data_IF_426473182095
#
_entry.id   IF_426473182095
#
_cell.length_a   1.000
_cell.length_b   1.000
_cell.length_c   1.000
_cell.angle_alpha   90.00
_cell.angle_beta   90.00
_cell.angle_gamma   90.00
#
_symmetry.space_group_name_H-M   'P 1'
#
loop_
_entity.id
_entity.type
_entity.pdbx_description
1 polymer ?
#
# COMPACT_ATOMS: atom_id res chain seq x y z
N UNK A 1 36.64 -44.70 9.78
CA UNK A 1 37.76 -44.04 9.73
C UNK A 1 36.58 -42.95 8.78
N UNK A 2 35.70 -42.19 9.21
CA UNK A 2 34.18 -41.08 8.54
C UNK A 2 35.44 -40.04 8.24
N UNK A 3 35.37 -39.32 7.63
CA UNK A 3 36.54 -37.69 7.43
C UNK A 3 35.07 -37.05 6.78
N UNK A 4 34.77 -36.32 7.70
CA UNK A 4 33.43 -35.13 7.50
C UNK A 4 34.16 -34.18 6.90
N UNK A 5 33.59 -33.90 5.22
CA UNK A 5 33.70 -32.62 4.63
C UNK A 5 33.34 -31.72 5.54
N UNK A 6 33.64 -30.73 6.00
CA UNK A 6 33.10 -29.31 6.72
C UNK A 6 33.15 -28.51 5.12
N UNK A 7 31.87 -28.43 4.78
CA UNK A 7 31.44 -27.42 3.80
C UNK A 7 31.89 -26.18 4.06
N UNK A 8 32.91 -24.93 3.45
CA UNK A 8 33.21 -24.21 3.53
C UNK A 8 32.02 -23.27 3.03
N UNK A 9 31.38 -22.47 4.11
CA UNK A 9 30.22 -21.06 3.36
C UNK A 9 31.35 -20.30 2.85
N UNK A 10 31.17 -20.16 1.16
CA UNK A 10 31.55 -19.32 0.52
C UNK A 10 31.00 -18.05 1.11
N UNK A 11 31.82 -16.89 1.58
CA UNK A 11 31.15 -16.09 1.75
C UNK A 11 30.59 -14.85 0.54
N UNK A 12 29.40 -14.53 0.60
CA UNK A 12 29.08 -13.86 -0.68
C UNK A 12 29.77 -12.49 -1.03
N UNK A 13 30.64 -12.64 -1.70
CA UNK A 13 31.08 -11.18 -2.36
C UNK A 13 30.25 -10.03 -1.81
N UNK A 14 30.22 -9.02 -1.12
CA UNK A 14 29.51 -7.76 -1.30
C UNK A 14 29.22 -7.12 -2.46
N UNK A 15 27.80 -6.96 -2.68
CA UNK A 15 27.59 -6.23 -3.82
C UNK A 15 27.67 -4.53 -3.13
N UNK A 16 28.27 -3.85 -4.78
CA UNK A 16 28.16 -2.39 -4.44
C UNK A 16 26.63 -1.85 -3.56
N UNK A 17 25.11 -2.60 -3.22
CA UNK A 17 24.07 -1.79 -2.93
C UNK A 17 24.58 -2.67 -1.61
N UNK A 18 25.07 -3.64 -1.06
CA UNK A 18 25.14 -3.65 0.38
C UNK A 18 25.84 -2.50 0.98
N UNK A 19 26.73 -1.29 0.04
CA UNK A 19 27.24 -0.53 0.90
C UNK A 19 26.43 0.85 1.50
N UNK A 20 25.16 0.39 1.07
CA UNK A 20 24.08 1.56 0.73
C UNK A 20 23.64 1.82 2.23
N UNK A 21 23.78 2.76 3.22
CA UNK A 21 23.28 3.23 3.86
C UNK A 21 22.07 3.69 4.32
N UNK A 22 21.46 2.57 4.95
CA UNK A 22 19.84 2.09 4.93
C UNK A 22 19.56 3.23 6.39
N UNK A 23 20.37 3.62 7.20
CA UNK A 23 19.75 3.56 8.41
C UNK A 23 18.68 4.92 8.62
N UNK A 24 18.62 5.88 7.62
CA UNK A 24 17.54 6.60 7.48
C UNK A 24 16.59 6.04 7.31
N UNK A 25 16.30 5.21 6.64
CA UNK A 25 14.75 4.59 6.50
C UNK A 25 14.69 3.87 8.18
N UNK A 26 15.32 3.60 8.98
CA UNK A 26 15.07 2.97 10.40
C UNK A 26 14.47 4.08 11.23
N UNK A 27 13.93 5.29 11.06
CA UNK A 27 13.41 6.22 12.32
C UNK A 27 12.26 5.65 12.23
N UNK A 28 11.77 5.51 13.46
CA UNK A 28 10.52 4.83 13.93
C UNK A 28 9.88 5.94 15.06
N UNK A 29 9.10 6.41 14.77
CA UNK A 29 8.22 6.69 15.71
C UNK A 29 7.34 6.29 17.03
N UNK A 30 7.10 6.95 18.31
CA UNK A 30 6.85 6.51 19.15
C UNK A 30 5.32 5.93 18.84
N UNK A 31 4.70 4.45 19.02
CA UNK A 31 3.24 4.30 18.91
C UNK A 31 2.48 4.79 19.48
N UNK A 32 1.33 5.47 18.46
CA UNK A 32 0.09 6.06 19.01
C UNK A 32 -0.73 5.45 18.40
N UNK A 33 -1.00 4.50 18.69
CA UNK A 33 -2.40 4.18 17.64
C UNK A 33 -3.21 4.64 18.59
N UNK A 34 -4.67 4.59 17.47
CA UNK A 34 -5.63 5.08 17.94
C UNK A 34 -6.88 3.57 17.70
N UNK A 35 -6.13 2.92 17.18
CA UNK A 35 -6.99 1.48 17.14
C UNK A 35 -5.97 0.40 16.71
N UNK A 36 -6.11 -0.51 16.98
CA UNK A 36 -5.10 -1.49 16.43
C UNK A 36 -5.61 -2.98 16.51
N UNK A 37 -6.10 -3.72 15.60
CA UNK A 37 -6.42 -4.76 15.07
C UNK A 37 -6.04 -6.46 16.23
N UNK A 38 -6.74 -6.80 16.79
CA UNK A 38 -5.78 -8.10 17.07
C UNK A 38 -5.33 -8.93 16.01
N UNK A 39 -3.95 -10.01 16.89
CA UNK A 39 -3.39 -10.44 15.44
C UNK A 39 -4.00 -11.84 15.12
N UNK A 40 -3.83 -11.88 13.73
CA UNK A 40 -4.44 -13.04 13.08
C UNK A 40 -5.20 -12.73 12.00
N UNK A 41 -5.29 -13.93 11.48
CA UNK A 41 -6.30 -13.96 10.22
C UNK A 41 -7.58 -14.63 10.16
N UNK A 42 -8.73 -14.71 11.07
CA UNK A 42 -10.15 -15.39 10.81
C UNK A 42 -11.23 -14.48 10.14
N UNK A 43 -12.35 -15.09 9.87
CA UNK A 43 -13.19 -14.58 9.40
C UNK A 43 -14.07 -13.33 10.46
N UNK A 44 -13.85 -13.42 11.71
CA UNK A 44 -14.37 -12.66 12.75
C UNK A 44 -13.07 -11.24 12.62
N UNK A 45 -12.25 -11.35 12.37
CA UNK A 45 -11.06 -10.43 12.23
C UNK A 45 -11.04 -9.48 10.78
N UNK A 46 -11.65 -10.31 9.68
CA UNK A 46 -12.04 -9.66 8.48
C UNK A 46 -12.76 -9.44 8.24
N UNK A 47 -14.22 -9.75 9.25
CA UNK A 47 -16.13 -8.93 9.37
C UNK A 47 -15.47 -7.47 10.28
N UNK A 48 -14.40 -7.65 11.37
CA UNK A 48 -14.50 -6.69 12.36
C UNK A 48 -14.11 -5.39 10.89
N UNK A 49 -13.14 -5.58 10.52
CA UNK A 49 -12.38 -5.13 9.47
C UNK A 49 -12.89 -4.29 8.42
N UNK A 50 -14.29 -4.81 7.96
CA UNK A 50 -14.89 -4.36 7.08
C UNK A 50 -15.81 -3.79 7.81
N UNK A 51 -16.45 -3.96 8.90
CA UNK A 51 -17.28 -2.64 9.69
C UNK A 51 -16.43 -1.35 10.03
N UNK A 52 -14.86 -1.82 10.49
CA UNK A 52 -13.94 -0.49 11.08
C UNK A 52 -14.14 0.47 9.43
N UNK A 53 -13.90 -0.19 8.71
CA UNK A 53 -13.62 0.14 7.47
C UNK A 53 -15.03 0.76 6.69
N UNK A 54 -16.39 0.17 7.33
CA UNK A 54 -17.82 0.66 6.25
C UNK A 54 -18.15 0.31 5.41
N UNK A 55 -17.52 -0.58 4.82
CA UNK A 55 -17.74 -1.40 3.63
C UNK A 55 -18.76 -1.57 3.25
N UNK A 56 -19.17 -1.44 1.94
CA UNK A 56 -20.08 -1.86 1.46
C UNK A 56 -20.59 -3.42 0.76
N UNK A 57 -21.89 -4.12 1.56
CA UNK A 57 -22.08 -5.49 1.08
C UNK A 57 -21.38 -6.35 0.46
N UNK A 58 -21.14 -6.01 -1.20
CA UNK A 58 -20.41 -6.41 -1.69
C UNK A 58 -18.82 -6.94 -1.41
N UNK A 59 -18.22 -5.60 -1.19
CA UNK A 59 -16.68 -6.03 -0.25
C UNK A 59 -16.65 -6.30 0.75
N UNK A 60 -17.43 -6.54 1.75
CA UNK A 60 -17.71 -7.64 2.69
C UNK A 60 -17.68 -8.97 2.29
N UNK A 61 -18.56 -9.18 1.47
CA UNK A 61 -18.51 -10.33 0.58
C UNK A 61 -17.25 -10.86 0.02
N UNK A 62 -16.33 -9.91 -0.49
CA UNK A 62 -15.31 -10.17 -0.99
C UNK A 62 -14.08 -10.24 -0.54
N UNK A 63 -14.12 -9.62 0.56
CA UNK A 63 -13.03 -9.96 1.88
C UNK A 63 -12.74 -11.56 2.14
N UNK A 64 -14.65 -12.18 2.33
CA UNK A 64 -14.45 -12.97 3.24
C UNK A 64 -14.67 -14.04 2.35
N UNK A 65 -14.78 -14.17 1.10
CA UNK A 65 -14.44 -15.08 -0.23
C UNK A 65 -12.91 -15.04 -0.09
N UNK A 66 -12.20 -13.72 -0.51
CA UNK A 66 -10.80 -13.83 -0.70
C UNK A 66 -10.12 -14.45 0.97
N UNK A 67 -10.58 -14.71 1.90
CA UNK A 67 -10.43 -15.49 3.25
C UNK A 67 -10.75 -16.89 3.05
N UNK A 68 -11.47 -17.26 2.14
CA UNK A 68 -11.22 -18.89 1.80
C UNK A 68 -10.08 -19.33 0.74
N UNK A 69 -10.19 -18.39 -0.26
CA UNK A 69 -9.25 -18.87 -0.94
C UNK A 69 -7.90 -19.04 -0.40
N UNK A 70 -7.43 -17.74 0.41
CA UNK A 70 -6.68 -17.28 1.00
C UNK A 70 -5.80 -19.48 1.78
N UNK A 71 -7.44 -19.61 2.66
CA UNK A 71 -6.98 -20.71 3.45
C UNK A 71 -6.88 -21.99 2.60
N UNK A 72 -7.89 -22.29 1.36
CA UNK A 72 -7.28 -23.06 0.22
C UNK A 72 -5.69 -22.96 -0.56
N UNK A 73 -5.04 -22.14 -0.69
CA UNK A 73 -4.36 -21.77 -1.56
C UNK A 73 -2.94 -21.97 -0.68
N UNK A 74 -1.80 -22.86 -1.11
CA UNK A 74 -0.11 -23.62 -0.75
C UNK A 74 0.40 -22.16 -0.70
N UNK A 75 1.42 -21.81 0.55
CA UNK A 75 2.26 -20.84 -0.11
C UNK A 75 3.12 -20.90 -1.40
N UNK A 76 3.51 -19.67 -1.82
CA UNK A 76 4.01 -20.28 -3.72
C UNK A 76 5.78 -20.07 -2.91
N UNK A 77 6.13 -21.34 -3.73
CA UNK A 77 7.61 -21.43 -3.97
C UNK A 77 8.28 -21.13 -4.90
N UNK A 78 8.00 -20.62 -5.52
CA UNK A 78 9.06 -19.40 -6.95
C UNK A 78 9.53 -18.13 -6.34
N UNK A 79 8.95 -17.47 -4.81
CA UNK A 79 9.83 -16.53 -4.52
C UNK A 79 10.88 -16.82 -3.52
N UNK A 80 11.52 -15.67 -2.79
CA UNK A 80 12.59 -15.84 -1.59
C UNK A 80 12.19 -16.67 -0.78
N UNK A 81 12.52 -17.62 0.36
CA UNK A 81 11.81 -17.77 1.76
C UNK A 81 11.27 -16.71 2.41
N UNK A 82 10.01 -17.43 3.10
CA UNK A 82 9.17 -16.18 4.04
C UNK A 82 9.26 -17.40 5.38
N UNK A 83 10.03 -18.63 5.55
CA UNK A 83 10.12 -19.21 6.49
C UNK A 83 10.07 -18.39 7.95
N UNK A 84 9.36 -17.91 8.55
CA UNK A 84 9.35 -17.93 10.04
C UNK A 84 8.27 -16.72 9.69
N UNK A 85 7.38 -16.23 8.76
CA UNK A 85 6.26 -15.41 8.50
C UNK A 85 5.52 -15.85 9.27
N UNK A 86 4.76 -15.40 10.60
CA UNK A 86 3.24 -16.03 10.66
C UNK A 86 2.47 -15.24 11.04
N UNK A 87 1.25 -14.95 10.21
CA UNK A 87 0.16 -14.61 10.00
C UNK A 87 -0.46 -14.41 11.00
N UNK A 88 -0.19 -15.50 11.88
CA UNK A 88 -1.19 -15.25 12.99
C UNK A 88 -0.43 -14.23 14.19
N UNK A 89 0.34 -13.89 13.83
CA UNK A 89 1.20 -12.76 15.32
C UNK A 89 1.35 -11.53 14.24
N UNK A 90 0.49 -10.95 13.24
CA UNK A 90 0.67 -9.96 12.47
C UNK A 90 -0.95 -9.27 12.81
N UNK A 91 -0.59 -8.29 13.25
CA UNK A 91 -2.17 -7.02 12.76
C UNK A 91 -2.45 -6.58 11.88
N UNK A 92 -3.45 -7.13 11.14
CA UNK A 92 -3.43 -6.48 9.70
C UNK A 92 -4.31 -5.32 9.66
N UNK A 93 -4.40 -4.59 11.04
CA UNK A 93 -4.96 -3.21 10.70
C UNK A 93 -4.62 -2.52 11.94
N UNK A 94 -3.76 -1.32 11.52
CA UNK A 94 -3.83 -0.59 12.63
C UNK A 94 -4.07 0.87 11.97
N UNK A 95 -4.60 1.70 12.71
CA UNK A 95 -5.04 3.05 12.70
C UNK A 95 -4.29 4.05 13.51
N UNK A 96 -3.35 5.08 12.66
CA UNK A 96 -2.67 5.89 13.58
C UNK A 96 -3.52 6.83 14.13
N UNK A 97 -3.06 7.97 15.37
CA UNK A 97 -3.47 8.78 16.38
C UNK A 97 -4.45 10.01 15.51
N UNK A 98 -4.59 10.22 13.89
CA UNK A 98 -5.10 11.09 13.18
C UNK A 98 -5.70 10.96 12.43
N UNK A 99 -6.65 12.07 11.66
CA UNK A 99 -7.64 11.31 10.37
C UNK A 99 -6.80 12.46 8.96
N UNK A 100 -7.39 11.89 8.16
CA UNK A 100 -7.00 12.49 6.71
C UNK A 100 -6.62 14.24 6.81
N UNK A 101 -5.88 14.63 6.45
CA UNK A 101 -5.57 16.34 6.26
C UNK A 101 -5.56 16.99 4.91
N UNK A 102 -6.32 17.36 4.44
CA UNK A 102 -6.19 18.25 3.11
C UNK A 102 -4.90 19.10 3.45
N UNK A 103 -4.66 20.05 4.05
CA UNK A 103 -3.05 20.26 4.69
C UNK A 103 -2.48 19.84 5.72
N UNK A 104 -0.84 19.56 4.59
CA UNK A 104 0.01 19.55 5.23
C UNK A 104 0.54 20.09 6.73
N UNK A 105 0.19 21.29 7.16
CA UNK A 105 0.25 21.96 8.40
C UNK A 105 -0.33 21.72 9.27
N UNK A 106 -1.59 20.74 8.86
CA UNK A 106 -2.30 19.84 10.37
C UNK A 106 -1.92 18.94 10.60
N UNK A 107 -0.81 17.79 9.80
CA UNK A 107 -0.27 16.73 9.85
C UNK A 107 0.33 16.56 10.91
N UNK A 108 0.03 15.48 12.15
CA UNK A 108 1.32 15.51 13.15
C UNK A 108 2.62 15.87 12.69
N UNK A 109 3.35 16.99 13.99
CA UNK A 109 4.64 17.01 13.73
C UNK A 109 5.98 15.71 13.16
N UNK A 110 5.45 14.53 14.36
CA UNK A 110 6.42 13.38 14.16
C UNK A 110 6.23 12.85 12.66
N UNK A 111 5.03 12.60 12.07
CA UNK A 111 4.89 12.30 11.11
C UNK A 111 5.41 12.86 9.56
N UNK A 112 5.48 14.56 9.96
CA UNK A 112 5.62 14.96 8.91
C UNK A 112 7.16 14.87 9.22
N UNK A 113 7.79 14.99 10.61
CA UNK A 113 9.73 14.78 10.47
C UNK A 113 9.96 13.55 9.57
N UNK A 114 8.93 12.44 9.94
CA UNK A 114 9.32 11.14 9.14
C UNK A 114 9.10 11.36 7.56
N UNK A 115 8.07 11.58 7.36
CA UNK A 115 7.75 12.23 5.66
C UNK A 115 9.08 12.91 5.15
N UNK A 116 9.25 13.85 5.85
CA UNK A 116 10.37 14.98 5.28
C UNK A 116 11.47 14.25 4.91
N UNK A 117 12.04 12.97 5.98
CA UNK A 117 13.53 12.33 6.08
C UNK A 117 13.04 11.36 4.85
N UNK A 118 12.29 10.51 4.79
CA UNK A 118 12.21 9.65 4.05
C UNK A 118 11.59 9.74 2.51
N UNK A 119 10.93 10.74 1.65
CA UNK A 119 10.76 10.95 0.57
C UNK A 119 9.46 12.02 0.12
N UNK A 120 9.07 12.44 1.01
CA UNK A 120 8.56 13.61 0.69
C UNK A 120 8.99 15.29 1.26
N UNK A 121 9.82 15.65 0.64
CA UNK A 121 10.44 16.64 1.11
C UNK A 121 9.32 17.87 0.75
N UNK A 122 9.41 19.27 1.16
CA UNK A 122 8.42 20.11 1.30
C UNK A 122 8.50 20.92 -0.26
N UNK A 123 9.77 21.12 -1.01
CA UNK A 123 10.47 20.81 -2.54
C UNK A 123 9.32 19.73 -3.44
N UNK A 124 9.61 18.14 -3.28
CA UNK A 124 8.77 17.76 -3.61
C UNK A 124 6.97 17.73 -3.74
N UNK A 125 6.50 17.99 -2.46
CA UNK A 125 5.60 18.51 -2.75
C UNK A 125 4.85 19.50 -3.49
N UNK A 126 5.21 20.89 -3.59
CA UNK A 126 5.42 21.76 -4.31
C UNK A 126 5.25 21.52 -5.76
N UNK A 127 6.36 20.69 -6.17
CA UNK A 127 6.72 20.40 -7.73
C UNK A 127 5.43 19.55 -8.07
N UNK A 128 5.09 18.81 -7.42
CA UNK A 128 4.09 17.49 -7.79
C UNK A 128 2.67 18.49 -8.38
N UNK A 129 1.96 17.39 -8.98
CA UNK A 129 0.56 17.48 -9.07
C UNK A 129 -0.64 17.42 -8.11
N UNK A 130 -0.43 16.12 -7.39
CA UNK A 130 -0.95 15.66 -6.39
C UNK A 130 0.01 15.07 -5.32
N UNK A 131 -0.28 14.56 -4.28
CA UNK A 131 0.46 13.99 -2.98
C UNK A 131 -0.52 13.40 -2.31
N UNK A 132 -0.11 11.88 -1.63
CA UNK A 132 -0.67 11.12 -0.94
C UNK A 132 0.45 10.59 0.19
N UNK A 133 -0.22 10.80 1.38
CA UNK A 133 0.72 10.21 2.15
C UNK A 133 -0.23 9.50 3.10
N UNK A 134 -0.09 7.94 3.08
CA UNK A 134 -0.37 7.03 4.13
C UNK A 134 0.72 6.19 5.29
N UNK A 135 0.14 6.36 6.73
CA UNK A 135 0.75 5.90 7.74
C UNK A 135 -0.01 4.92 8.13
N UNK A 136 0.78 3.83 8.42
CA UNK A 136 0.19 2.30 8.61
C UNK A 136 -0.80 1.97 7.82
N UNK A 137 -2.41 1.76 8.11
CA UNK A 137 -3.56 1.41 7.48
C UNK A 137 -3.97 2.78 6.83
N UNK A 138 -3.99 3.96 6.95
CA UNK A 138 -4.58 4.91 6.90
C UNK A 138 -3.74 5.76 6.12
N UNK A 139 -4.62 6.67 5.46
CA UNK A 139 -4.10 7.70 4.71
C UNK A 139 -4.05 8.89 5.48
N UNK A 140 -3.25 9.95 6.10
CA UNK A 140 -3.08 10.63 6.77
C UNK A 140 -2.91 12.20 5.95
N UNK A 141 -2.44 12.11 4.96
CA UNK A 141 -2.50 13.13 4.35
C UNK A 141 -2.94 12.93 2.78
N UNK A 142 -3.80 13.81 2.57
CA UNK A 142 -3.91 13.93 0.39
C UNK A 142 -3.96 15.48 0.07
N UNK A 143 -3.69 15.72 -1.31
CA UNK A 143 -3.90 16.74 -1.91
C UNK A 143 -3.81 16.93 -3.50
N UNK A 144 -4.12 17.51 -3.98
CA UNK A 144 -4.33 17.72 -5.36
C UNK A 144 -4.53 18.98 -5.78
N UNK A 145 -3.46 19.49 -6.70
CA UNK A 145 -3.92 20.59 -7.34
C UNK A 145 -5.54 20.76 -8.39
N UNK A 146 -5.78 22.06 -8.12
CA UNK A 146 -7.28 22.73 -8.27
C UNK A 146 -7.12 22.36 -10.08
N UNK A 147 -6.04 22.67 -10.74
CA UNK A 147 -5.57 22.71 -12.52
C UNK A 147 -6.03 21.03 -12.63
N UNK A 148 -5.49 20.32 -12.20
CA UNK A 148 -5.93 18.84 -12.52
C UNK A 148 -6.61 18.53 -12.40
N UNK A 149 -7.55 18.82 -11.23
CA UNK A 149 -8.89 18.27 -10.85
C UNK A 149 -10.03 19.02 -11.75
N UNK A 150 -9.68 20.10 -12.53
CA UNK A 150 -10.56 20.89 -13.28
C UNK A 150 -10.18 20.10 -14.76
N UNK A 151 -9.49 19.42 -14.91
CA UNK A 151 -9.06 18.34 -16.32
C UNK A 151 -9.52 17.41 -16.07
N UNK A 152 -10.63 16.86 -15.16
CA UNK A 152 -11.31 15.78 -14.41
C UNK A 152 -10.74 14.47 -13.92
N UNK A 153 -9.24 14.65 -13.88
CA UNK A 153 -8.46 13.40 -13.10
C UNK A 153 -8.61 13.64 -11.82
N UNK A 154 -9.02 12.40 -11.23
CA UNK A 154 -9.57 11.97 -9.90
C UNK A 154 -8.04 11.36 -9.49
N UNK A 155 -7.68 12.06 -8.56
CA UNK A 155 -6.80 11.52 -7.47
C UNK A 155 -7.22 11.37 -6.19
N UNK A 156 -7.82 10.10 -4.90
CA UNK A 156 -8.08 9.38 -3.83
C UNK A 156 -7.55 8.37 -3.35
N UNK A 157 -7.98 8.99 -2.03
CA UNK A 157 -7.58 7.46 -1.36
C UNK A 157 -8.74 6.31 -1.86
N UNK A 158 -8.53 5.11 -1.98
CA UNK A 158 -9.15 3.75 -2.19
C UNK A 158 -10.52 3.17 -1.25
N UNK A 159 -10.78 3.73 -0.43
CA UNK A 159 -11.85 3.60 0.40
C UNK A 159 -12.64 4.84 0.41
N UNK A 160 -12.40 5.79 -0.28
CA UNK A 160 -13.53 7.12 -0.67
C UNK A 160 -13.87 7.06 -2.21
N UNK A 161 -12.93 6.40 -3.01
CA UNK A 161 -13.16 6.09 -4.04
C UNK A 161 -14.38 4.71 -4.26
N UNK A 162 -14.36 3.78 -3.15
CA UNK A 162 -14.92 2.28 -2.98
C UNK A 162 -16.56 3.12 -3.11
N UNK A 163 -16.58 3.78 -1.75
CA UNK A 163 -18.22 4.40 -0.84
C UNK A 163 -18.51 5.67 -2.16
N UNK A 164 -17.98 6.59 -2.68
CA UNK A 164 -18.13 7.37 -3.08
C UNK A 164 -18.97 7.37 -4.80
N UNK A 165 -18.55 8.22 -5.67
CA UNK A 165 -19.15 8.70 -6.92
C UNK A 165 -18.40 7.53 -7.50
N UNK A 166 -17.46 7.14 -7.49
CA UNK A 166 -16.40 6.43 -8.41
C UNK A 166 -16.63 4.74 -7.83
N UNK A 167 -17.35 4.63 -6.90
CA UNK A 167 -17.94 3.05 -6.24
C UNK A 167 -18.10 2.31 -7.51
N UNK A 168 -19.12 2.23 -8.56
CA UNK A 168 -19.32 1.83 -9.79
C UNK A 168 -17.95 1.28 -10.29
N UNK A 169 -16.80 1.88 -10.51
CA UNK A 169 -15.79 1.90 -11.34
C UNK A 169 -14.75 0.97 -10.51
N UNK A 170 -15.02 1.42 -8.87
CA UNK A 170 -13.67 0.57 -8.13
C UNK A 170 -14.47 -0.77 -8.74
N UNK A 171 -15.86 -1.54 -8.54
CA UNK A 171 -16.42 -2.54 -8.42
C UNK A 171 -16.36 -3.49 -10.04
N UNK A 172 -16.10 -2.20 -10.66
CA UNK A 172 -15.92 -3.06 -12.26
C UNK A 172 -14.31 -3.76 -12.60
N UNK A 173 -13.22 -2.68 -11.66
CA UNK A 173 -11.96 -2.67 -11.87
C UNK A 173 -11.02 -3.28 -11.09
N UNK A 174 -11.34 -3.23 -9.46
CA UNK A 174 -10.47 -3.58 -8.02
C UNK A 174 -10.44 -4.89 -8.62
N UNK A 175 -9.11 -5.83 -8.20
CA UNK A 175 -8.62 -7.14 -8.30
C UNK A 175 -9.54 -7.96 -9.15
N UNK A 176 -8.94 -7.39 -10.40
CA UNK A 176 -9.31 -8.12 -12.00
C UNK A 176 -8.59 -8.35 -12.77
N UNK A 177 -7.05 -7.63 -12.13
CA UNK A 177 -5.63 -8.33 -13.11
C UNK A 177 -5.14 -8.76 -11.81
N UNK A 178 -4.94 -8.82 -10.92
CA UNK A 178 -4.30 -9.06 -10.17
C UNK A 178 -5.69 -9.72 -8.76
N UNK A 179 -5.94 -10.91 -9.01
CA UNK A 179 -7.14 -11.59 -8.53
C UNK A 179 -7.08 -12.63 -7.28
N UNK A 180 -8.16 -12.51 -5.82
CA UNK A 180 -7.33 -13.41 -5.21
C UNK A 180 -7.03 -15.00 -5.15
N UNK A 181 -6.95 -15.06 -6.68
CA UNK A 181 -6.48 -16.74 -7.12
C UNK A 181 -5.40 -16.60 -7.83
N UNK A 182 -4.71 -15.89 -7.72
CA UNK A 182 -3.51 -15.82 -8.21
C UNK A 182 -2.20 -16.30 -7.11
N UNK A 183 -2.02 -15.96 -6.56
CA UNK A 183 -1.79 -16.63 -5.20
C UNK A 183 -2.28 -16.01 -3.87
N UNK A 184 -1.80 -17.07 -2.83
CA UNK A 184 -1.71 -17.09 -1.44
C UNK A 184 -1.72 -15.60 -0.84
N UNK A 185 -0.85 -14.73 -0.66
CA UNK A 185 -0.70 -13.21 -0.66
C UNK A 185 -1.71 -12.28 -1.54
N UNK A 186 -2.13 -12.63 -2.94
CA UNK A 186 -3.37 -11.77 -3.53
C UNK A 186 -4.52 -12.15 -2.95
N UNK A 187 -4.88 -13.57 -1.92
CA UNK A 187 -5.90 -13.72 -1.63
C UNK A 187 -5.80 -13.39 -0.04
N UNK A 188 -4.76 -13.38 0.45
CA UNK A 188 -5.05 -12.25 1.93
C UNK A 188 -4.55 -10.84 1.47
N UNK A 189 -4.62 -10.21 0.54
CA UNK A 189 -4.71 -8.41 0.23
C UNK A 189 -6.21 -8.44 -0.43
N UNK A 190 -6.84 -9.36 -0.43
CA UNK A 190 -8.43 -8.97 -0.95
C UNK A 190 -8.75 -9.29 0.34
N UNK A 191 -8.52 -10.18 1.14
CA UNK A 191 -9.36 -10.27 2.47
C UNK A 191 -8.98 -9.11 3.86
N UNK A 192 -8.30 -8.37 3.16
CA UNK A 192 -7.18 -7.32 4.76
C UNK A 192 -6.84 -5.88 3.85
N UNK A 193 -6.95 -5.76 2.64
CA UNK A 193 -6.71 -4.27 2.15
C UNK A 193 -7.27 -3.16 2.67
N UNK A 194 -6.54 -2.08 2.86
CA UNK A 194 -7.00 -1.31 3.61
C UNK A 194 -6.18 0.22 3.18
N UNK A 195 -6.20 1.44 3.05
CA UNK A 195 -5.61 2.32 2.10
C UNK A 195 -5.30 2.23 0.58
N UNK A 196 -4.20 2.54 0.22
CA UNK A 196 -3.58 2.78 -1.26
C UNK A 196 -4.55 4.18 -1.95
N UNK A 197 -4.34 4.44 -3.28
CA UNK A 197 -4.70 5.08 -4.28
C UNK A 197 -5.41 5.02 -4.99
N UNK A 198 -6.57 6.18 -5.40
CA UNK A 198 -7.66 5.48 -7.10
C UNK A 198 -7.06 7.04 -7.88
N UNK A 199 -6.56 6.53 -9.20
CA UNK A 199 -6.41 7.29 -10.15
C UNK A 199 -7.00 6.91 -11.14
N UNK A 200 -7.91 8.39 -11.42
CA UNK A 200 -8.58 8.35 -12.91
C UNK A 200 -8.10 9.39 -14.22
N UNK A 201 -7.63 9.05 -15.19
CA UNK A 201 -7.60 10.15 -15.97
C UNK A 201 -8.35 9.94 -17.32
N UNK A 202 -9.29 11.19 -17.40
CA UNK A 202 -10.53 11.23 -18.67
C UNK A 202 -9.22 11.07 -19.91
N UNK A 203 -10.01 10.59 -21.00
CA UNK A 203 -9.63 10.58 -22.18
C UNK A 203 -9.27 11.72 -23.00
N UNK A 204 -7.87 11.73 -23.24
CA UNK A 204 -7.23 12.50 -24.10
C UNK A 204 -6.20 13.54 -23.11
N UNK A 205 -6.74 13.02 -21.50
CA UNK A 205 -6.24 14.80 -20.62
C UNK A 205 -4.38 13.86 -20.70
N UNK A 206 -3.76 15.16 -20.41
CA UNK A 206 -2.32 14.92 -20.63
C UNK A 206 -1.79 15.79 -19.05
N UNK A 207 -1.63 14.64 -18.47
CA UNK A 207 -0.90 14.90 -16.63
C UNK A 207 0.02 15.17 -16.73
N UNK A 208 1.00 16.62 -17.21
CA UNK A 208 2.02 17.08 -17.26
C UNK A 208 3.30 16.60 -15.97
N UNK A 209 3.01 16.96 -14.93
CA UNK A 209 3.53 17.08 -13.62
C UNK A 209 2.62 15.54 -12.63
N UNK A 210 3.92 14.77 -12.19
CA UNK A 210 3.97 13.64 -11.43
C UNK A 210 2.72 13.88 -10.50
N UNK A 211 1.93 12.83 -10.08
CA UNK A 211 1.16 12.49 -9.07
C UNK A 211 2.01 11.42 -8.64
N UNK A 212 2.10 11.74 -7.11
CA UNK A 212 3.07 11.00 -5.57
C UNK A 212 2.45 10.25 -4.83
N UNK A 213 2.00 8.66 -4.26
CA UNK A 213 2.01 8.25 -3.02
C UNK A 213 2.99 7.77 -2.36
N UNK A 214 2.72 7.92 -1.42
CA UNK A 214 4.21 7.25 -0.36
C UNK A 214 3.58 6.73 0.86
N UNK A 215 4.01 5.19 1.14
CA UNK A 215 3.10 4.66 2.03
C UNK A 215 4.29 4.25 3.58
N UNK A 216 3.93 4.30 4.68
CA UNK A 216 5.00 4.24 5.94
C UNK A 216 4.38 3.06 6.51
N UNK A 217 4.89 2.31 6.81
CA UNK A 217 4.45 1.24 7.86
C UNK A 217 5.60 1.21 8.92
N UNK A 218 5.05 2.03 10.28
CA UNK A 218 5.36 1.72 11.31
C UNK A 218 5.14 1.20 12.41
N UNK A 219 3.89 0.81 12.54
CA UNK A 219 3.70 -0.05 14.18
C UNK A 219 4.52 -1.56 13.57
N UNK A 220 4.57 -1.98 14.84
CA UNK A 220 6.17 -2.98 14.58
C UNK A 220 4.73 -4.52 15.20
N UNK A 221 5.23 -4.90 13.88
CA UNK A 221 4.55 -6.27 14.35
C UNK A 221 2.59 -6.17 13.75
N UNK A 222 2.65 -5.22 12.56
CA UNK A 222 1.86 -5.38 11.66
C UNK A 222 2.06 -5.74 10.21
N UNK A 223 0.97 -5.30 9.49
CA UNK A 223 0.74 -5.46 8.08
C UNK A 223 0.34 -4.16 7.38
N UNK A 224 0.60 -4.02 6.22
CA UNK A 224 0.27 -2.89 5.28
C UNK A 224 -0.22 -3.38 4.31
N UNK A 225 -1.44 -3.06 4.26
CA UNK A 225 -1.86 -3.85 2.48
C UNK A 225 -2.62 -2.79 1.73
N UNK A 226 -1.79 -2.05 1.36
CA UNK A 226 -2.19 -1.10 -0.02
C UNK A 226 -2.70 -1.52 -1.25
N UNK A 227 -3.84 -0.93 -1.54
CA UNK A 227 -4.41 -0.98 -3.09
C UNK A 227 -4.87 0.38 -3.69
N UNK A 228 -3.43 0.21 -4.95
CA UNK A 228 -3.25 1.48 -5.73
C UNK A 228 -3.86 0.88 -6.98
N UNK A 229 -4.97 1.85 -7.38
CA UNK A 229 -6.12 1.24 -8.78
C UNK A 229 -5.94 2.39 -9.80
N UNK A 230 -4.93 2.76 -11.34
CA UNK A 230 -4.68 3.58 -11.80
C UNK A 230 -5.46 3.03 -12.46
N UNK A 231 -6.39 3.76 -13.67
CA UNK A 231 -7.16 3.89 -14.65
C UNK A 231 -7.06 5.23 -15.83
N UNK A 232 -6.08 5.19 -16.87
CA UNK A 232 -5.39 5.78 -17.76
C UNK A 232 -6.39 6.16 -18.95
N UNK A 233 -7.20 6.91 -19.21
CA UNK A 233 -8.14 6.09 -20.54
C UNK A 233 -7.70 6.79 -21.71
N UNK A 234 -8.20 6.05 -23.40
CA UNK A 234 -7.58 6.13 -24.49
C UNK A 234 -7.11 7.68 -24.57
N UNK A 235 -5.69 7.25 -25.30
CA UNK A 235 -5.00 8.98 -25.65
C UNK A 235 -4.58 9.96 -24.65
N UNK A 236 -4.90 9.02 -22.73
CA UNK A 236 -4.39 10.07 -22.12
C UNK A 236 -2.81 9.84 -21.46
N UNK A 237 -2.19 10.51 -21.01
CA UNK A 237 -0.53 10.17 -19.86
C UNK A 237 -1.05 10.77 -18.39
N UNK A 238 -0.14 9.60 -18.04
CA UNK A 238 0.33 10.01 -16.37
C UNK A 238 1.33 9.40 -16.06
N UNK A 239 2.51 9.93 -15.46
CA UNK A 239 3.63 10.10 -14.74
C UNK A 239 3.20 9.40 -12.50
N UNK A 240 3.36 8.69 -12.34
CA UNK A 240 2.85 8.32 -11.13
C UNK A 240 4.23 7.84 -10.60
N UNK A 241 4.07 8.04 -8.69
CA UNK A 241 5.73 7.85 -8.36
C UNK A 241 4.73 7.14 -7.16
N UNK A 242 5.52 6.05 -6.85
CA UNK A 242 4.63 5.28 -5.28
C UNK A 242 6.09 5.09 -4.50
N UNK A 243 6.19 5.34 -3.53
CA UNK A 243 7.13 4.65 -2.79
C UNK A 243 6.50 4.20 -1.11
N UNK A 244 7.33 3.16 -0.91
CA UNK A 244 7.14 2.90 0.30
C UNK A 244 8.40 2.60 1.62
N UNK A 245 8.38 2.59 2.61
CA UNK A 245 9.37 2.10 3.53
C UNK A 245 8.61 1.99 5.12
N UNK A 246 9.47 1.22 5.70
CA UNK A 246 9.16 0.52 7.03
C UNK A 246 10.97 0.57 7.87
N UNK A 247 10.12 0.83 8.97
CA UNK A 247 11.82 0.72 9.95
C UNK A 247 11.99 -0.99 10.45
N UNK A 248 12.89 -1.00 10.86
CA UNK A 248 13.49 -2.28 10.93
C UNK A 248 13.48 -2.77 12.30
N UNK A 249 11.98 -3.72 12.65
CA UNK A 249 12.20 -4.49 13.91
C UNK A 249 12.72 -5.77 14.06
N UNK A 250 12.76 -6.19 15.40
CA UNK A 250 12.87 -7.67 15.64
C UNK A 250 11.94 -8.68 15.81
N UNK A 251 10.76 -8.12 15.06
CA UNK A 251 9.60 -8.83 14.49
C UNK A 251 9.34 -8.57 12.97
N UNK A 252 8.39 -10.05 12.87
CA UNK A 252 8.17 -10.28 11.43
C UNK A 252 6.96 -8.71 11.55
N UNK A 253 7.25 -7.70 10.38
CA UNK A 253 6.25 -7.38 9.83
C UNK A 253 5.76 -7.36 8.33
N UNK A 254 4.88 -7.15 7.28
CA UNK A 254 4.43 -7.55 6.08
C UNK A 254 3.95 -6.50 5.46
N UNK A 255 4.44 -6.40 4.51
CA UNK A 255 4.02 -5.25 3.49
C UNK A 255 3.28 -6.28 2.06
N UNK A 256 2.43 -6.05 1.98
CA UNK A 256 1.67 -6.85 0.51
C UNK A 256 0.93 -5.78 0.12
N UNK A 257 1.61 -4.87 -0.34
CA UNK A 257 0.68 -3.90 -1.63
C UNK A 257 0.54 -4.49 -2.87
N UNK A 258 -0.64 -4.14 -3.17
CA UNK A 258 -1.57 -4.57 -4.71
C UNK A 258 -1.30 -2.86 -6.06
N UNK A 259 -1.00 -3.38 -6.89
CA UNK A 259 -0.82 -2.39 -8.06
C UNK A 259 -1.91 -2.90 -9.15
N UNK A 260 -2.84 -2.55 -9.92
CA UNK A 260 -3.66 -2.57 -10.66
C UNK A 260 -3.76 -1.31 -12.07
N UNK A 261 -3.13 -1.66 -12.74
CA UNK A 261 -2.83 -0.82 -13.68
C UNK A 261 -3.56 -1.04 -14.79
N UNK A 262 -4.70 -0.13 -15.34
CA UNK A 262 -5.20 -0.25 -16.80
C UNK A 262 -5.17 1.47 -17.71
N UNK A 263 -4.21 0.65 -18.80
CA UNK A 263 -4.15 1.49 -19.81
C UNK A 263 -4.66 1.43 -21.08
N UNK A 264 -5.17 2.62 -21.31
CA UNK A 264 -6.23 2.41 -22.43
C UNK A 264 -5.46 2.65 -23.83
N UNK A 265 -6.26 2.57 -25.12
CA UNK A 265 -5.59 2.92 -26.15
C UNK A 265 -4.85 3.89 -26.57
N UNK A 266 -3.70 4.04 -27.02
CA UNK A 266 -3.14 5.30 -27.23
C UNK A 266 -2.30 5.89 -26.05
N UNK A 267 -2.58 5.62 -24.90
CA UNK A 267 -2.61 5.69 -23.84
C UNK A 267 -1.11 5.77 -23.19
N UNK A 268 -0.62 6.81 -22.13
CA UNK A 268 0.74 6.52 -21.48
C UNK A 268 0.45 6.58 -20.22
N UNK A 269 1.22 5.61 -19.52
CA UNK A 269 1.58 5.42 -17.97
C UNK A 269 2.62 5.41 -17.94
N UNK A 270 2.91 6.18 -17.07
CA UNK A 270 5.00 5.83 -16.36
C UNK A 270 4.46 5.85 -14.64
N UNK A 271 4.93 4.51 -14.61
CA UNK A 271 4.45 4.24 -13.17
C UNK A 271 6.36 3.92 -12.79
#
# INVERSE_FOLDING_TARGET
>A
MNSGKKGVRKMREKSQVDDIDRSIYDIRDEEKDAYRMEEGLTPEIVDKLSKEKDDPVWMQQFRLQSLQIYNEMPVPNWGPSIDGLDINHIATYVRPNTRMQGSWKDVPQDIKDTFERLGIPQAERKSLAGVGAQYDSELVYHNVKSEVEAEGVVYTDMESALKGEYADMVRKYFMKLVTPRDHKFAALHGAVWSGGSFVYVPKGVQVSIPLQSYFRLNAKGAGQFEHTLIIVEEGANLHFIEGCSAPKYNVANLHAGCVELYVGKNATLRY
#
